data_IF_299874196418
#
_entry.id   IF_299874196418
#
_cell.length_a   1.000
_cell.length_b   1.000
_cell.length_c   1.000
_cell.angle_alpha   90.00
_cell.angle_beta   90.00
_cell.angle_gamma   90.00
#
_symmetry.space_group_name_H-M   'P 1'
#
loop_
_entity.id
_entity.type
_entity.pdbx_description
1 polymer ?
#
# COMPACT_ATOMS: atom_id res chain seq x y z
N UNK A 1 -16.00 -25.44 -21.53
CA UNK A 1 -14.76 -24.79 -22.10
C UNK A 1 -15.32 -23.80 -23.24
N UNK A 2 -15.62 -22.86 -22.36
CA UNK A 2 -15.02 -21.13 -22.67
C UNK A 2 -13.76 -20.64 -22.38
N UNK A 3 -12.82 -20.79 -23.54
CA UNK A 3 -11.51 -20.22 -23.43
C UNK A 3 -11.87 -18.83 -23.48
N UNK A 4 -12.05 -17.54 -22.80
CA UNK A 4 -11.71 -16.55 -22.93
C UNK A 4 -9.87 -15.62 -23.35
N UNK A 5 -9.95 -14.91 -24.97
CA UNK A 5 -8.77 -15.23 -24.89
C UNK A 5 -7.78 -14.73 -24.25
N UNK A 6 -6.73 -15.26 -24.04
CA UNK A 6 -5.55 -14.67 -23.61
C UNK A 6 -4.93 -13.38 -24.07
N UNK A 7 -5.66 -12.21 -24.01
CA UNK A 7 -4.99 -11.01 -24.45
C UNK A 7 -3.61 -11.10 -23.88
N UNK A 8 -2.48 -11.61 -24.53
CA UNK A 8 -0.99 -10.98 -24.47
C UNK A 8 -1.00 -10.15 -25.17
N UNK A 9 -0.83 -9.09 -24.31
CA UNK A 9 -0.78 -7.41 -24.86
C UNK A 9 0.75 -7.72 -24.72
N UNK A 10 1.33 -7.56 -25.39
CA UNK A 10 2.78 -8.17 -25.85
C UNK A 10 3.31 -6.35 -25.17
N UNK A 11 4.29 -6.99 -24.25
CA UNK A 11 4.73 -5.84 -23.56
C UNK A 11 6.27 -5.39 -24.49
N UNK A 12 6.75 -6.38 -25.05
CA UNK A 12 8.35 -6.08 -25.17
C UNK A 12 8.50 -4.97 -26.17
N UNK A 13 7.42 -3.95 -26.70
CA UNK A 13 7.84 -3.09 -27.25
C UNK A 13 6.86 -1.59 -26.66
N UNK A 14 6.78 -1.80 -25.37
CA UNK A 14 6.07 -0.67 -24.43
C UNK A 14 6.87 0.54 -24.77
N UNK A 15 6.84 1.62 -24.83
CA UNK A 15 6.88 2.63 -24.88
C UNK A 15 6.19 4.05 -24.09
N UNK A 16 6.48 4.68 -23.01
CA UNK A 16 5.93 5.58 -22.51
C UNK A 16 6.09 6.80 -23.21
N UNK A 17 4.88 7.44 -22.79
CA UNK A 17 4.44 8.74 -23.55
C UNK A 17 4.93 9.46 -21.95
N UNK A 18 5.04 11.43 -22.04
CA UNK A 18 5.60 11.81 -21.12
C UNK A 18 4.89 11.84 -19.75
N UNK A 19 3.41 11.89 -19.99
CA UNK A 19 2.69 11.82 -19.12
C UNK A 19 2.77 13.16 -18.11
N UNK A 20 2.23 13.03 -16.67
CA UNK A 20 1.94 14.47 -16.01
C UNK A 20 2.82 13.97 -14.63
N UNK A 21 3.50 14.76 -14.03
CA UNK A 21 4.01 14.65 -12.57
C UNK A 21 2.92 15.38 -11.22
N UNK A 22 1.65 14.46 -12.31
CA UNK A 22 0.44 14.73 -10.66
C UNK A 22 -1.20 14.49 -11.69
N UNK A 23 -1.81 13.61 -10.67
CA UNK A 23 -1.58 13.51 -9.31
C UNK A 23 -0.81 12.32 -9.14
N UNK A 24 0.11 12.41 -8.31
CA UNK A 24 0.59 10.93 -7.91
C UNK A 24 0.38 9.80 -7.80
N UNK A 25 0.92 8.64 -8.26
CA UNK A 25 0.45 7.59 -8.35
C UNK A 25 0.01 7.06 -9.84
N UNK A 26 -0.30 6.13 -9.61
CA UNK A 26 -1.18 5.53 -11.13
C UNK A 26 -2.84 6.09 -11.05
N UNK A 27 -3.16 6.65 -11.75
CA UNK A 27 -4.19 7.65 -12.27
C UNK A 27 -4.71 6.97 -13.77
N UNK A 28 -5.58 6.41 -13.93
CA UNK A 28 -6.35 5.52 -14.96
C UNK A 28 -7.55 6.43 -15.42
N UNK A 29 -7.41 6.80 -17.01
CA UNK A 29 -8.75 7.43 -17.94
C UNK A 29 -8.97 6.47 -19.03
N UNK A 30 -9.51 6.87 -19.40
CA UNK A 30 -10.41 6.68 -20.98
C UNK A 30 -9.06 6.49 -21.42
N UNK A 31 -8.88 7.34 -21.53
CA UNK A 31 -7.08 7.73 -22.52
C UNK A 31 -6.04 6.36 -21.97
N UNK A 32 -5.81 6.02 -20.62
CA UNK A 32 -4.52 5.07 -20.44
C UNK A 32 -4.52 5.35 -19.23
N UNK A 33 -2.86 5.26 -18.41
CA UNK A 33 -2.71 5.40 -17.07
C UNK A 33 -1.58 6.05 -16.86
N UNK A 34 -1.88 7.47 -16.05
CA UNK A 34 -0.48 8.37 -15.62
C UNK A 34 0.19 7.63 -14.48
N UNK A 35 1.25 7.61 -14.59
CA UNK A 35 1.95 7.12 -13.95
C UNK A 35 2.81 8.35 -13.23
N UNK A 36 2.79 8.73 -11.60
CA UNK A 36 3.97 9.70 -11.43
C UNK A 36 4.20 9.34 -9.81
N UNK A 37 5.90 9.03 -9.52
CA UNK A 37 6.22 9.01 -8.47
C UNK A 37 7.21 9.85 -7.70
N UNK A 38 7.52 10.42 -6.83
CA UNK A 38 8.42 10.81 -6.07
C UNK A 38 9.61 10.01 -5.22
N UNK A 39 10.64 10.79 -6.58
CA UNK A 39 11.92 9.45 -6.53
C UNK A 39 13.33 10.64 -5.97
N UNK A 40 12.66 11.80 -5.02
CA UNK A 40 14.03 12.71 -4.99
C UNK A 40 15.02 12.61 -5.59
N UNK A 41 16.05 12.06 -5.61
CA UNK A 41 17.65 12.55 -6.25
C UNK A 41 17.71 11.00 -6.94
N UNK A 42 17.01 10.10 -7.30
CA UNK A 42 17.12 9.17 -8.08
C UNK A 42 17.85 9.70 -9.67
N UNK A 43 18.25 8.66 -9.83
CA UNK A 43 18.99 8.81 -11.72
C UNK A 43 18.07 8.27 -12.39
N UNK A 44 17.39 7.25 -12.14
CA UNK A 44 16.57 6.62 -12.68
C UNK A 44 15.21 5.84 -12.48
N UNK A 45 13.97 5.84 -13.04
CA UNK A 45 12.76 5.14 -12.42
C UNK A 45 12.25 4.14 -13.32
N UNK A 46 12.31 2.66 -13.39
CA UNK A 46 11.88 2.19 -14.04
C UNK A 46 10.13 1.26 -13.59
N UNK A 47 9.05 1.71 -14.48
CA UNK A 47 8.24 0.76 -14.23
C UNK A 47 8.45 -0.62 -14.44
N UNK A 48 7.91 -1.47 -13.22
CA UNK A 48 7.70 -2.43 -13.85
C UNK A 48 6.50 -2.74 -13.58
N UNK A 49 6.36 -4.25 -15.09
CA UNK A 49 4.49 -4.72 -15.80
C UNK A 49 4.28 -5.77 -15.48
N UNK A 50 3.85 -6.60 -14.54
CA UNK A 50 3.11 -7.81 -14.16
C UNK A 50 2.29 -8.51 -15.06
N UNK A 51 2.33 -9.83 -14.79
CA UNK A 51 0.74 -10.68 -15.44
C UNK A 51 0.30 -10.11 -14.27
N UNK A 52 -1.15 -10.73 -14.97
CA UNK A 52 -2.24 -10.62 -13.82
C UNK A 52 -2.39 -11.19 -12.96
N UNK A 53 -1.66 -12.23 -11.98
CA UNK A 53 -1.62 -12.31 -11.10
C UNK A 53 0.10 -11.55 -10.14
N UNK A 54 0.31 -10.76 -10.90
CA UNK A 54 1.47 -10.22 -10.32
C UNK A 54 2.72 -11.27 -9.76
N UNK A 55 2.94 -11.66 -10.18
CA UNK A 55 3.73 -13.04 -10.47
C UNK A 55 4.84 -12.97 -11.65
N UNK A 56 5.22 -12.99 -12.29
CA UNK A 56 5.41 -12.78 -13.62
C UNK A 56 5.94 -11.35 -13.93
N UNK A 57 7.15 -10.82 -13.62
CA UNK A 57 7.53 -9.47 -14.28
C UNK A 57 7.72 -9.61 -16.11
N UNK A 58 6.85 -8.97 -16.78
CA UNK A 58 6.52 -8.99 -18.06
C UNK A 58 7.67 -8.27 -18.72
N UNK A 59 7.99 -6.70 -18.14
CA UNK A 59 8.48 -5.67 -18.88
C UNK A 59 9.25 -4.84 -17.64
N UNK A 60 9.59 -3.88 -17.97
CA UNK A 60 10.60 -2.95 -17.36
C UNK A 60 10.98 -2.02 -18.47
N UNK A 61 9.96 -0.59 -18.05
CA UNK A 61 10.39 0.39 -18.60
C UNK A 61 10.43 1.42 -17.99
N UNK A 62 11.78 2.64 -18.69
CA UNK A 62 11.96 3.54 -18.12
C UNK A 62 11.01 4.65 -18.18
N UNK A 63 10.84 5.69 -16.46
CA UNK A 63 9.77 6.67 -16.61
C UNK A 63 10.53 7.67 -17.61
N UNK A 64 10.01 8.56 -18.47
CA UNK A 64 10.99 9.16 -19.71
C UNK A 64 10.91 10.51 -18.76
N UNK A 65 10.25 11.18 -18.34
CA UNK A 65 10.35 12.24 -17.31
C UNK A 65 10.82 12.65 -15.87
N UNK A 66 11.42 13.35 -15.11
CA UNK A 66 11.29 13.89 -14.22
C UNK A 66 11.43 15.43 -13.90
N UNK A 67 10.36 15.32 -13.39
CA UNK A 67 10.00 16.81 -13.14
C UNK A 67 10.08 17.51 -11.72
N UNK A 68 10.74 18.46 -10.84
CA UNK A 68 10.68 18.81 -9.34
C UNK A 68 10.88 17.10 -8.97
N UNK A 69 10.93 16.71 -9.35
CA UNK A 69 11.58 15.25 -8.11
C UNK A 69 10.80 14.32 -8.26
N UNK A 70 9.73 14.40 -8.84
CA UNK A 70 8.73 13.30 -9.23
C UNK A 70 9.04 12.66 -11.43
N UNK A 71 8.55 11.33 -10.84
CA UNK A 71 9.11 10.61 -11.87
C UNK A 71 8.03 10.36 -12.49
N UNK A 72 7.77 10.40 -14.13
CA UNK A 72 6.25 10.29 -14.49
C UNK A 72 6.06 9.69 -15.70
N UNK A 73 5.42 9.15 -16.40
CA UNK A 73 5.01 9.03 -17.53
C UNK A 73 3.57 7.99 -18.10
N UNK A 74 3.02 8.07 -19.38
CA UNK A 74 1.71 7.77 -19.34
C UNK A 74 1.78 6.67 -20.68
N UNK A 75 0.91 5.67 -19.94
CA UNK A 75 0.85 4.50 -20.68
C UNK A 75 -0.71 4.25 -21.28
N UNK A 76 -0.94 4.48 -22.81
CA UNK A 76 -2.30 4.60 -23.55
C UNK A 76 -3.30 3.41 -23.17
N UNK A 77 -4.16 3.89 -23.58
CA UNK A 77 -5.21 2.63 -23.87
C UNK A 77 -4.50 1.86 -25.61
N UNK A 78 -5.54 0.32 -25.24
CA UNK A 78 -6.25 -0.24 -24.26
C UNK A 78 -4.95 -0.83 -23.75
N UNK A 79 -3.98 -0.71 -23.53
CA UNK A 79 -2.79 -1.42 -22.44
C UNK A 79 -3.09 -0.59 -21.19
N UNK A 80 -2.63 0.40 -20.94
CA UNK A 80 -3.30 1.15 -19.59
C UNK A 80 -4.14 1.33 -18.87
N UNK A 81 -5.05 0.00 -18.57
CA UNK A 81 -6.27 -0.14 -17.92
C UNK A 81 -6.25 -0.55 -16.26
N UNK A 82 -7.28 -0.19 -15.83
CA UNK A 82 -7.51 -0.70 -14.62
C UNK A 82 -7.21 -2.56 -14.54
N UNK A 83 -6.95 -3.05 -13.36
CA UNK A 83 -6.10 -4.80 -13.22
C UNK A 83 -4.74 -4.76 -13.50
N UNK A 84 -4.53 -3.78 -14.59
CA UNK A 84 -2.61 -3.70 -14.60
C UNK A 84 -1.91 -3.95 -13.25
N UNK A 85 -1.03 -4.55 -13.02
CA UNK A 85 0.21 -4.81 -11.73
C UNK A 85 0.77 -4.10 -12.21
N UNK A 86 1.70 -3.94 -10.56
CA UNK A 86 3.14 -2.91 -11.41
C UNK A 86 4.00 -2.63 -10.32
N UNK A 87 5.00 -2.26 -10.08
CA UNK A 87 5.63 -1.88 -9.42
C UNK A 87 6.95 -0.97 -9.94
N UNK A 88 7.77 -0.46 -8.82
CA UNK A 88 9.20 0.54 -9.24
C UNK A 88 10.29 -0.34 -9.09
N UNK A 89 11.53 0.09 -9.94
CA UNK A 89 12.86 -0.16 -9.55
C UNK A 89 13.62 1.50 -9.51
N UNK A 90 14.13 1.69 -8.21
CA UNK A 90 14.74 3.39 -8.49
C UNK A 90 16.20 3.01 -8.96
N UNK A 91 16.85 3.76 -9.21
CA UNK A 91 18.30 3.53 -9.39
C UNK A 91 19.34 4.93 -9.07
N UNK A 92 19.72 4.72 -8.27
CA UNK A 92 20.92 5.78 -7.67
C UNK A 92 21.89 5.68 -6.76
N UNK A 93 22.12 6.35 -5.67
CA UNK A 93 23.64 6.05 -4.94
C UNK A 93 23.70 5.34 -3.98
N UNK A 94 23.59 4.31 -3.50
CA UNK A 94 23.78 3.55 -2.47
C UNK A 94 25.05 3.80 -1.86
N UNK A 95 24.42 4.83 -0.93
CA UNK A 95 25.48 5.49 0.37
C UNK A 95 25.59 5.37 1.16
N UNK A 96 25.02 4.07 2.64
CA UNK A 96 24.46 4.31 3.40
C UNK A 96 25.18 5.34 4.48
N UNK A 97 26.25 5.85 4.56
CA UNK A 97 26.68 6.79 5.70
C UNK A 97 26.08 8.14 5.56
N UNK A 98 25.48 8.24 4.15
CA UNK A 98 24.66 9.78 3.82
C UNK A 98 23.61 9.52 3.72
N UNK A 99 22.78 8.46 4.09
CA UNK A 99 21.66 8.38 4.18
C UNK A 99 20.75 7.83 2.94
N UNK A 100 21.55 7.59 1.36
CA UNK A 100 21.67 7.39 0.21
C UNK A 100 21.10 5.72 0.25
N UNK A 101 19.50 5.08 0.01
CA UNK A 101 19.51 3.33 -0.04
C UNK A 101 18.33 3.00 -1.00
N UNK A 102 19.10 3.76 -2.49
CA UNK A 102 18.68 3.28 -3.67
C UNK A 102 19.04 1.83 -3.93
N UNK A 103 18.53 1.06 -4.46
CA UNK A 103 18.86 -0.17 -4.97
C UNK A 103 18.01 -1.26 -5.84
N UNK A 104 18.14 -0.67 -7.17
CA UNK A 104 17.03 -1.24 -8.32
C UNK A 104 17.04 -2.74 -8.21
N UNK A 105 17.64 -3.93 -7.42
CA UNK A 105 17.29 -4.95 -7.22
C UNK A 105 15.78 -5.05 -6.20
N UNK A 106 15.41 -4.06 -5.67
CA UNK A 106 14.21 -4.68 -4.49
C UNK A 106 13.76 -3.72 -5.56
N UNK A 107 11.96 -4.21 -6.10
CA UNK A 107 10.93 -3.99 -6.57
C UNK A 107 9.66 -3.45 -5.07
N UNK A 108 9.60 -2.09 -5.33
CA UNK A 108 9.04 -1.04 -4.65
C UNK A 108 7.48 -1.21 -5.26
N UNK A 109 6.74 -1.39 -4.05
CA UNK A 109 5.15 -0.81 -3.60
C UNK A 109 5.34 0.55 -4.03
N UNK A 110 4.37 1.45 -4.88
CA UNK A 110 4.38 2.39 -5.07
C UNK A 110 3.54 3.21 -3.81
N UNK A 111 3.63 4.00 -3.50
CA UNK A 111 3.45 4.79 -1.92
C UNK A 111 2.38 5.66 -2.12
N UNK A 112 1.41 5.75 -3.53
CA UNK A 112 0.35 5.81 -3.62
C UNK A 112 -1.12 4.69 -4.04
N UNK A 113 -0.38 3.55 -3.92
CA UNK A 113 -0.78 2.59 -4.41
C UNK A 113 -2.58 2.49 -3.71
N UNK A 114 -3.30 2.39 -4.50
CA UNK A 114 -4.97 2.02 -4.22
C UNK A 114 -5.14 0.44 -3.42
N UNK A 115 -4.39 -0.40 -4.35
CA UNK A 115 -4.78 -1.77 -4.41
C UNK A 115 -3.15 -2.37 -4.14
N UNK A 116 -3.19 -3.89 -3.62
CA UNK A 116 -2.02 -4.78 -3.56
C UNK A 116 -2.28 -5.98 -4.22
N UNK A 117 -1.68 -6.66 -4.96
CA UNK A 117 -1.41 -7.78 -5.38
C UNK A 117 -0.13 -8.72 -4.87
N UNK A 118 -0.85 -10.12 -4.88
CA UNK A 118 0.40 -10.80 -4.86
C UNK A 118 0.33 -11.28 -2.95
N UNK A 119 1.19 -12.03 -2.25
CA UNK A 119 1.61 -12.41 -1.28
C UNK A 119 2.97 -11.76 -0.69
N UNK A 120 3.04 -11.10 0.48
CA UNK A 120 4.10 -10.68 1.46
C UNK A 120 4.88 -11.91 2.02
N UNK A 121 6.23 -12.42 1.79
CA UNK A 121 7.06 -13.44 2.01
C UNK A 121 8.34 -13.12 2.91
N UNK A 122 8.49 -12.99 4.07
CA UNK A 122 10.05 -12.44 4.26
C UNK A 122 11.08 -13.81 3.79
N UNK A 123 12.02 -13.10 3.13
CA UNK A 123 12.87 -13.30 2.42
C UNK A 123 14.68 -12.56 2.25
N UNK A 124 15.56 -12.78 2.43
CA UNK A 124 16.57 -11.94 2.27
C UNK A 124 17.22 -11.22 1.25
N UNK A 125 15.98 -11.15 0.48
CA UNK A 125 16.32 -10.30 -1.06
C UNK A 125 15.41 -9.22 -0.96
N UNK A 126 14.69 -8.91 0.13
CA UNK A 126 13.65 -7.80 0.91
C UNK A 126 14.99 -6.58 1.33
N UNK A 127 15.78 -7.06 1.83
CA UNK A 127 16.67 -6.15 2.30
C UNK A 127 17.85 -5.35 1.30
N UNK A 128 17.83 -4.37 1.01
CA UNK A 128 18.81 -3.41 0.49
C UNK A 128 20.30 -3.58 0.76
N UNK A 129 20.91 -4.24 1.73
CA UNK A 129 22.19 -4.68 1.89
C UNK A 129 22.48 -6.10 2.44
N UNK A 130 23.38 -6.81 2.26
CA UNK A 130 24.06 -7.86 2.20
C UNK A 130 24.89 -7.93 3.25
N UNK A 131 24.68 -8.64 4.32
CA UNK A 131 25.92 -8.77 5.43
C UNK A 131 25.51 -8.07 6.67
N UNK A 132 26.34 -8.18 7.57
CA UNK A 132 25.46 -8.41 9.21
C UNK A 132 26.28 -7.19 9.85
N UNK A 133 26.72 -5.89 9.46
CA UNK A 133 27.16 -5.31 10.73
C UNK A 133 27.46 -3.32 9.98
N UNK A 134 27.85 -3.52 8.83
CA UNK A 134 28.48 -2.11 7.66
C UNK A 134 27.28 -1.70 6.71
N UNK A 135 26.02 -2.56 6.17
CA UNK A 135 25.25 -2.06 5.35
C UNK A 135 25.63 -1.50 4.13
N UNK A 136 27.23 -1.59 4.10
CA UNK A 136 27.99 -1.17 3.21
C UNK A 136 27.30 -1.93 1.61
N UNK A 137 27.44 -3.08 1.99
CA UNK A 137 27.59 -3.94 0.46
C UNK A 137 26.26 -3.96 0.22
N UNK A 138 26.24 -3.64 -1.09
CA UNK A 138 24.39 -3.69 -1.53
C UNK A 138 24.19 -5.44 -2.07
N UNK A 139 22.59 -5.77 -1.35
CA UNK A 139 22.27 -6.77 -1.75
C UNK A 139 21.69 -7.12 -3.41
N UNK A 140 22.27 -7.81 -4.51
CA UNK A 140 22.06 -7.66 -5.61
C UNK A 140 21.29 -8.94 -5.42
N UNK A 141 20.30 -9.34 -5.23
CA UNK A 141 19.08 -10.91 -5.13
C UNK A 141 17.68 -9.75 -5.57
N UNK A 142 16.88 -10.47 -6.25
CA UNK A 142 15.64 -9.80 -6.53
C UNK A 142 14.89 -9.97 -5.64
N UNK A 143 14.38 -8.81 -5.06
CA UNK A 143 13.13 -9.16 -4.19
C UNK A 143 11.68 -8.96 -4.96
N UNK A 144 11.48 -9.10 -6.10
CA UNK A 144 9.61 -9.68 -7.08
C UNK A 144 9.21 -10.02 -6.19
N UNK A 145 9.38 -11.27 -6.39
CA UNK A 145 9.07 -13.10 -6.00
C UNK A 145 8.32 -12.70 -4.14
N UNK A 146 8.76 -11.90 -3.85
CA UNK A 146 8.06 -11.70 -1.87
C UNK A 146 8.03 -10.47 -1.50
N UNK A 147 7.46 -9.37 -2.65
CA UNK A 147 6.44 -8.68 -1.99
C UNK A 147 5.40 -8.49 -2.90
N UNK A 148 4.59 -7.74 -2.33
CA UNK A 148 3.23 -7.32 -2.58
C UNK A 148 3.99 -6.22 -3.91
N UNK A 149 2.89 -6.00 -5.04
CA UNK A 149 2.65 -5.55 -6.41
C UNK A 149 1.62 -4.28 -6.56
N UNK A 150 1.86 -3.05 -6.70
CA UNK A 150 0.36 -2.26 -6.98
C UNK A 150 -0.28 -2.45 -8.13
N UNK A 151 -1.64 -2.31 -8.02
CA UNK A 151 -2.08 -2.53 -8.81
C UNK A 151 -3.13 -1.12 -9.26
N UNK A 152 -3.48 -0.80 -10.33
CA UNK A 152 -4.11 0.06 -11.06
C UNK A 152 -5.74 -0.29 -11.03
N UNK A 153 -6.54 0.87 -9.66
CA UNK A 153 -8.14 0.38 -10.21
C UNK A 153 -9.06 1.51 -11.02
N UNK A 154 -10.09 0.96 -11.08
CA UNK A 154 -11.08 1.94 -11.09
C UNK A 154 -11.13 2.40 -10.05
N UNK A 155 -11.76 4.08 -9.73
CA UNK A 155 -12.01 4.50 -8.51
C UNK A 155 -13.58 4.36 -8.67
N UNK A 156 -14.18 4.47 -9.60
CA UNK A 156 -15.89 4.01 -9.86
C UNK A 156 -16.55 2.98 -9.02
N UNK A 157 -17.67 3.81 -8.49
CA UNK A 157 -18.30 2.97 -7.09
C UNK A 157 -19.75 2.84 -7.28
N UNK A 158 -21.19 2.36 -7.33
CA UNK A 158 -22.07 2.56 -7.26
C UNK A 158 -22.69 3.24 -5.92
N UNK A 159 -22.31 4.48 -5.65
CA UNK A 159 -22.86 4.68 -4.08
C UNK A 159 -24.06 5.20 -3.93
N UNK A 160 -25.42 5.15 -4.68
CA UNK A 160 -26.71 4.97 -4.96
C UNK A 160 -27.27 6.09 -3.56
N UNK A 161 -26.16 7.15 -3.95
CA UNK A 161 -27.21 8.76 -3.25
C UNK A 161 -26.71 8.32 -1.92
N UNK A 162 -25.62 7.52 -1.20
CA UNK A 162 -24.93 7.51 -0.20
C UNK A 162 -24.44 8.71 0.48
N UNK A 163 -24.53 9.66 1.80
CA UNK A 163 -23.95 10.36 2.47
C UNK A 163 -23.71 10.33 3.81
N UNK A 164 -22.39 10.79 4.11
CA UNK A 164 -22.24 10.79 5.52
C UNK A 164 -23.13 11.03 6.57
N UNK A 165 -23.33 10.15 7.33
CA UNK A 165 -24.54 10.21 8.54
C UNK A 165 -24.12 11.70 9.60
N UNK A 166 -22.94 12.14 9.27
CA UNK A 166 -22.49 13.49 9.99
C UNK A 166 -23.51 13.79 10.97
N UNK A 167 -22.81 12.91 12.31
CA UNK A 167 -23.91 12.80 13.90
C UNK A 167 -22.60 13.92 14.47
N UNK A 168 -23.52 14.84 15.13
CA UNK A 168 -22.86 15.75 15.82
C UNK A 168 -21.77 15.20 16.64
N UNK A 169 -20.53 15.56 16.93
CA UNK A 169 -19.64 15.28 17.84
C UNK A 169 -20.49 15.02 20.29
N UNK A 170 -21.01 16.04 20.09
CA UNK A 170 -22.08 15.75 21.49
C UNK A 170 -22.68 14.50 21.25
N UNK A 171 -23.16 14.03 20.42
CA UNK A 171 -24.41 13.16 20.28
C UNK A 171 -23.73 11.65 19.85
N UNK A 172 -22.30 11.83 19.68
CA UNK A 172 -21.54 10.56 19.00
C UNK A 172 -21.49 9.71 20.43
N UNK A 173 -21.42 8.37 20.08
CA UNK A 173 -21.01 7.33 20.46
C UNK A 173 -19.96 6.15 20.32
N UNK A 174 -18.80 6.16 20.26
CA UNK A 174 -17.96 5.30 19.50
C UNK A 174 -17.95 4.06 19.91
N UNK A 175 -17.77 3.06 19.06
CA UNK A 175 -17.26 1.51 19.49
C UNK A 175 -15.88 1.36 18.54
N UNK A 176 -15.04 1.40 19.44
CA UNK A 176 -13.50 0.64 18.78
C UNK A 176 -13.98 -0.99 18.56
N UNK A 177 -13.39 -1.30 17.05
CA UNK A 177 -13.79 -3.17 16.99
C UNK A 177 -12.80 -3.51 16.04
N UNK A 178 -12.23 -4.82 16.09
CA UNK A 178 -11.18 -5.45 15.43
C UNK A 178 -12.07 -5.59 13.84
N UNK A 179 -11.86 -5.50 12.83
CA UNK A 179 -12.53 -6.25 11.46
C UNK A 179 -12.47 -7.56 11.51
N UNK A 180 -11.43 -8.36 11.92
CA UNK A 180 -11.29 -9.47 12.21
C UNK A 180 -12.29 -9.99 13.10
N UNK A 181 -11.71 -9.80 14.51
CA UNK A 181 -11.86 -10.56 15.64
C UNK A 181 -13.79 -10.05 15.72
N UNK A 182 -14.35 -9.10 15.24
CA UNK A 182 -15.65 -8.55 15.72
C UNK A 182 -16.76 -10.11 14.96
N UNK A 183 -16.38 -10.21 13.27
CA UNK A 183 -17.10 -11.36 13.19
C UNK A 183 -16.56 -12.62 12.95
N UNK A 184 -15.15 -13.03 13.38
CA UNK A 184 -14.61 -13.91 13.15
C UNK A 184 -15.10 -15.18 13.45
N UNK A 185 -16.08 -15.24 14.96
CA UNK A 185 -17.18 -16.50 15.73
C UNK A 185 -18.11 -16.15 15.40
N UNK A 186 -19.09 -15.12 14.89
CA UNK A 186 -20.51 -14.75 14.32
C UNK A 186 -21.25 -15.86 14.05
N UNK A 187 -22.00 -16.74 14.68
CA UNK A 187 -22.61 -17.49 13.78
C UNK A 187 -23.87 -17.12 13.37
N UNK A 188 -24.34 -16.67 12.73
CA UNK A 188 -25.33 -15.77 12.27
C UNK A 188 -24.64 -14.91 10.82
N UNK A 189 -22.88 -14.56 10.84
CA UNK A 189 -21.85 -14.07 9.45
C UNK A 189 -21.93 -15.60 8.66
N UNK A 190 -22.29 -15.46 7.54
CA UNK A 190 -21.71 -16.67 6.40
C UNK A 190 -20.09 -17.25 6.72
N UNK A 191 -19.98 -17.93 6.74
CA UNK A 191 -18.40 -18.18 7.19
C UNK A 191 -17.38 -17.87 6.25
N UNK A 192 -17.51 -17.61 4.89
CA UNK A 192 -16.66 -16.79 4.12
C UNK A 192 -16.72 -15.62 4.17
N UNK A 193 -17.31 -14.76 5.15
CA UNK A 193 -17.54 -13.35 5.45
C UNK A 193 -16.79 -12.91 6.67
N UNK A 194 -17.21 -13.99 7.61
CA UNK A 194 -16.70 -14.37 8.73
C UNK A 194 -15.16 -13.22 9.05
N UNK A 195 -14.58 -12.18 9.80
CA UNK A 195 -13.66 -11.61 9.91
C UNK A 195 -12.95 -10.78 8.52
N UNK A 196 -13.86 -10.34 7.78
CA UNK A 196 -13.90 -9.51 6.79
C UNK A 196 -14.68 -8.43 6.43
N UNK A 197 -14.21 -7.65 5.86
CA UNK A 197 -15.32 -6.21 5.95
C UNK A 197 -16.31 -6.32 5.17
N UNK A 198 -16.81 -7.33 4.10
CA UNK A 198 -18.22 -7.72 4.19
C UNK A 198 -18.95 -8.66 5.31
N UNK A 199 -18.12 -9.29 5.89
CA UNK A 199 -18.91 -9.66 7.30
C UNK A 199 -19.41 -8.29 8.40
N UNK A 200 -19.05 -6.84 8.57
CA UNK A 200 -19.26 -6.12 8.92
C UNK A 200 -20.30 -5.79 8.16
N UNK A 201 -20.21 -5.46 7.09
CA UNK A 201 -21.95 -5.62 5.92
C UNK A 201 -22.80 -6.10 6.23
N UNK A 202 -22.74 -7.10 7.28
CA UNK A 202 -23.96 -8.39 7.52
C UNK A 202 -25.04 -7.75 8.22
N UNK A 203 -26.27 -7.95 7.65
CA UNK A 203 -27.95 -7.03 8.10
C UNK A 203 -27.57 -7.82 10.14
N UNK A 204 -26.96 -9.11 10.68
CA UNK A 204 -27.28 -9.38 11.79
C UNK A 204 -26.04 -8.39 12.76
N UNK A 205 -24.93 -7.97 11.92
CA UNK A 205 -24.31 -7.27 12.54
C UNK A 205 -24.62 -5.75 12.42
N UNK A 206 -25.05 -4.86 11.45
CA UNK A 206 -25.78 -3.88 11.47
C UNK A 206 -26.44 -3.50 12.34
N UNK A 207 -28.21 -4.64 12.67
CA UNK A 207 -28.79 -4.59 13.67
C UNK A 207 -28.52 -4.55 14.87
N UNK A 208 -27.07 -5.39 15.34
CA UNK A 208 -26.42 -5.33 16.75
C UNK A 208 -26.02 -4.07 16.88
N UNK A 209 -24.96 -3.14 15.82
CA UNK A 209 -24.87 -1.93 16.37
C UNK A 209 -25.89 -0.93 16.70
N UNK A 210 -27.10 -1.50 15.98
CA UNK A 210 -28.21 0.03 16.24
C UNK A 210 -28.96 -0.36 17.27
N UNK A 211 -28.91 -1.77 17.51
CA UNK A 211 -29.75 -2.21 18.87
C UNK A 211 -28.77 -1.75 20.29
N UNK A 212 -27.38 -1.71 20.26
CA UNK A 212 -26.15 -1.44 21.15
C UNK A 212 -27.04 0.29 21.30
N UNK A 213 -26.96 1.15 20.05
CA UNK A 213 -27.14 2.34 20.03
C UNK A 213 -25.90 3.20 20.13
N UNK A 214 -25.20 2.59 19.27
CA UNK A 214 -23.63 3.36 18.69
C UNK A 214 -23.87 4.14 17.50
N UNK A 215 -23.04 5.24 17.22
CA UNK A 215 -23.15 6.24 16.64
C UNK A 215 -22.15 6.36 15.59
N UNK A 216 -20.97 5.65 15.74
CA UNK A 216 -20.20 5.54 15.45
C UNK A 216 -19.02 3.98 15.41
N UNK A 217 -18.33 3.48 14.64
CA UNK A 217 -17.75 2.47 14.60
C UNK A 217 -15.96 2.99 14.33
N UNK A 218 -15.26 2.77 15.32
CA UNK A 218 -13.66 2.66 15.32
C UNK A 218 -13.27 1.62 14.56
N UNK A 219 -12.66 2.05 13.88
CA UNK A 219 -12.05 -0.10 13.38
C UNK A 219 -10.29 0.54 13.68
N UNK A 220 -9.91 -0.19 14.41
CA UNK A 220 -8.26 -0.45 14.03
C UNK A 220 -7.78 -0.81 12.72
N UNK A 221 -6.53 -0.78 12.76
CA UNK A 221 -5.79 -0.36 11.48
C UNK A 221 -6.01 -1.03 9.96
N UNK A 222 -6.82 -0.67 9.03
CA UNK A 222 -7.00 -1.13 7.90
C UNK A 222 -6.34 -0.56 6.79
N UNK A 223 -5.56 0.08 7.02
CA UNK A 223 -4.08 0.78 6.32
C UNK A 223 -3.61 -0.99 5.70
N UNK A 224 -2.93 -1.20 4.64
CA UNK A 224 -2.34 -2.44 4.17
C UNK A 224 -1.40 -2.61 5.28
N UNK A 225 -0.81 -3.61 5.70
CA UNK A 225 0.37 -3.84 6.61
C UNK A 225 0.52 -5.29 6.57
N UNK A 226 2.18 -5.17 7.45
CA UNK A 226 2.94 -6.92 7.21
C UNK A 226 2.72 -6.86 8.72
N UNK A 227 3.00 -8.47 8.96
CA UNK A 227 3.29 -9.14 10.33
C UNK A 227 5.04 -8.74 10.44
N UNK A 228 5.27 -8.40 11.34
CA UNK A 228 6.87 -8.24 11.44
C UNK A 228 7.52 -9.29 11.11
N UNK A 229 9.11 -9.67 10.83
CA UNK A 229 9.81 -10.55 10.97
C UNK A 229 9.99 -11.89 12.17
N UNK A 230 10.24 -10.73 13.51
CA UNK A 230 10.49 -11.48 14.41
C UNK A 230 9.31 -12.09 15.17
N UNK A 231 7.54 -11.55 14.70
CA UNK A 231 6.62 -12.21 15.04
C UNK A 231 6.63 -13.34 14.57
N UNK A 232 6.25 -13.32 13.47
CA UNK A 232 6.56 -14.59 12.17
C UNK A 232 7.37 -16.05 12.96
N UNK A 233 8.61 -15.03 13.04
CA UNK A 233 9.62 -16.28 13.07
C UNK A 233 8.85 -17.31 15.10
N UNK A 234 8.34 -16.86 15.45
CA UNK A 234 7.60 -17.13 16.76
C UNK A 234 6.29 -17.90 16.23
N UNK A 235 5.98 -17.91 14.97
CA UNK A 235 4.90 -18.43 14.69
C UNK A 235 3.33 -17.42 14.97
N UNK A 236 3.58 -16.51 14.87
CA UNK A 236 2.94 -15.45 16.00
C UNK A 236 2.58 -14.26 14.09
N UNK A 237 1.31 -13.49 14.41
CA UNK A 237 1.17 -12.98 12.71
C UNK A 237 0.67 -11.34 13.96
N UNK A 238 1.18 -10.07 13.04
CA UNK A 238 0.85 -9.00 13.49
C UNK A 238 -1.37 -8.79 13.70
N UNK A 239 -1.68 -8.77 14.27
CA UNK A 239 -3.15 -9.43 14.52
C UNK A 239 -3.58 -7.80 14.13
N UNK A 240 -3.63 -6.78 15.08
CA UNK A 240 -3.68 -5.33 14.99
C UNK A 240 -3.53 -4.19 13.84
N UNK A 241 -2.47 -4.55 13.32
CA UNK A 241 -2.04 -4.07 11.85
C UNK A 241 -1.50 -2.52 12.26
N UNK A 242 -0.97 -2.30 13.44
CA UNK A 242 -0.09 -0.88 13.72
C UNK A 242 0.91 -1.23 12.70
N UNK A 243 1.64 -1.39 11.59
CA UNK A 243 2.82 -1.71 10.88
C UNK A 243 2.56 -1.71 9.33
N UNK A 244 1.99 -0.05 9.22
CA UNK A 244 1.45 -0.57 7.39
C UNK A 244 2.54 0.10 6.50
N UNK A 245 2.22 -0.88 5.17
CA UNK A 245 3.35 -1.18 4.30
C UNK A 245 3.01 -0.30 2.60
N UNK A 246 1.14 0.14 2.90
CA UNK A 246 0.76 1.19 1.94
C UNK A 246 -0.14 2.14 2.69
N UNK A 247 -0.14 3.41 2.59
CA UNK A 247 -1.46 3.88 3.33
C UNK A 247 -2.83 4.15 2.48
N UNK A 248 -2.94 4.00 1.31
CA UNK A 248 -3.79 4.20 0.46
C UNK A 248 -4.97 2.40 0.58
N UNK A 249 -3.73 1.76 0.46
CA UNK A 249 -4.42 0.03 0.04
C UNK A 249 -5.63 -0.30 1.28
N UNK A 250 -6.45 -0.59 1.28
CA UNK A 250 -6.99 -1.53 2.71
C UNK A 250 -6.28 -2.90 2.43
N UNK A 251 -6.35 -3.13 3.44
CA UNK A 251 -5.40 -4.24 4.24
C UNK A 251 -6.02 -5.65 3.23
N UNK A 252 -5.53 -6.12 2.48
CA UNK A 252 -6.02 -7.39 1.71
C UNK A 252 -6.41 -8.40 2.58
N UNK A 253 -5.73 -8.57 3.93
CA UNK A 253 -6.11 -9.65 4.50
C UNK A 253 -7.18 -9.77 5.25
N UNK A 254 -8.26 -8.66 5.23
CA UNK A 254 -9.59 -8.58 5.34
C UNK A 254 -10.54 -8.53 5.18
N UNK A 255 -9.96 -8.32 3.17
CA UNK A 255 -10.95 -9.20 2.13
C UNK A 255 -11.21 -10.50 1.96
N UNK A 256 -11.77 -10.56 0.59
CA UNK A 256 -12.01 -12.10 0.07
C UNK A 256 -11.20 -12.11 -1.48
N UNK A 257 -10.94 -10.35 -2.04
CA UNK A 257 -10.81 -10.83 -3.57
C UNK A 257 -10.26 -9.25 -3.84
N UNK A 258 -11.73 -7.95 -3.49
CA UNK A 258 -11.50 -6.97 -4.07
C UNK A 258 -11.60 -5.85 -3.02
N UNK A 259 -10.52 -5.48 -1.66
CA UNK A 259 -10.40 -5.02 -0.66
C UNK A 259 -10.45 -3.11 -1.04
N UNK A 260 -10.90 -2.92 -1.95
CA UNK A 260 -11.08 -1.08 -2.02
C UNK A 260 -12.83 -1.78 -2.12
N UNK A 261 -13.71 -2.51 -3.08
CA UNK A 261 -14.76 -2.55 -3.30
C UNK A 261 -15.46 -3.01 -2.26
N UNK A 262 -15.07 -3.85 -1.28
CA UNK A 262 -15.27 -5.00 -0.26
C UNK A 262 -15.56 -3.68 0.82
N UNK A 263 -14.21 -2.70 0.96
CA UNK A 263 -14.31 -1.58 2.08
C UNK A 263 -15.52 -0.86 1.83
N UNK A 264 -15.80 -0.17 0.47
CA UNK A 264 -17.02 0.56 0.00
C UNK A 264 -17.79 -0.02 0.39
N UNK A 265 -18.10 -0.94 0.26
CA UNK A 265 -19.38 -1.70 0.43
C UNK A 265 -20.10 -2.21 1.71
N UNK A 266 -18.92 -2.12 2.73
CA UNK A 266 -18.82 -2.29 4.20
C UNK A 266 -19.48 -0.90 4.42
N UNK A 267 -18.45 0.44 4.28
CA UNK A 267 -18.72 1.62 4.84
C UNK A 267 -20.55 2.00 4.00
N UNK A 268 -20.56 1.85 2.80
CA UNK A 268 -21.89 2.46 2.12
C UNK A 268 -22.78 1.44 3.35
N UNK A 269 -22.60 0.35 3.92
CA UNK A 269 -23.91 -0.84 4.52
C UNK A 269 -24.17 0.00 6.09
N UNK A 270 -22.92 0.31 6.32
CA UNK A 270 -22.59 1.21 7.59
C UNK A 270 -23.50 2.62 8.01
N UNK A 271 -23.59 3.62 6.81
CA UNK A 271 -24.03 4.51 6.26
C UNK A 271 -25.78 4.41 6.00
N UNK A 272 -25.95 3.25 5.65
CA UNK A 272 -27.34 2.62 4.94
C UNK A 272 -27.70 2.28 6.88
N UNK A 273 -27.04 2.08 7.85
CA UNK A 273 -27.49 2.15 9.28
C UNK A 273 -27.26 3.17 10.62
N UNK A 274 -27.42 3.96 9.44
CA UNK A 274 -26.96 5.57 10.31
C UNK A 274 -25.97 5.36 10.74
N UNK A 275 -24.60 4.48 10.46
CA UNK A 275 -23.28 4.36 11.91
C UNK A 275 -22.23 5.08 10.61
N UNK A 276 -21.14 5.84 11.68
CA UNK A 276 -20.53 6.97 10.90
C UNK A 276 -19.07 5.23 10.96
N UNK A 277 -18.36 5.74 10.47
CA UNK A 277 -17.37 4.87 10.18
C UNK A 277 -15.77 6.13 10.57
N UNK A 278 -14.78 5.59 11.38
CA UNK A 278 -13.72 5.54 11.68
C UNK A 278 -12.71 5.40 11.81
N UNK A 279 -11.46 5.70 11.14
CA UNK A 279 -10.40 5.08 10.64
C UNK A 279 -9.17 5.22 11.94
N UNK A 280 -8.55 4.24 12.57
CA UNK A 280 -7.63 4.20 13.30
C UNK A 280 -6.23 4.73 12.16
N UNK A 281 -5.68 5.69 12.22
CA UNK A 281 -4.35 5.18 11.06
C UNK A 281 -3.11 5.95 11.57
N UNK A 282 -1.75 5.54 10.81
CA UNK A 282 -0.84 5.07 11.26
C UNK A 282 0.45 5.60 10.13
N UNK A 283 0.43 7.17 10.59
CA UNK A 283 1.03 8.04 9.93
C UNK A 283 2.89 7.89 10.54
N UNK A 284 3.09 7.78 11.52
CA UNK A 284 4.22 7.99 12.32
C UNK A 284 5.16 7.18 11.94
N UNK A 285 5.13 5.45 11.59
CA UNK A 285 6.27 5.05 11.45
C UNK A 285 5.40 3.87 9.97
N UNK A 286 6.36 3.11 9.29
CA UNK A 286 6.04 2.21 8.41
C UNK A 286 7.01 1.32 9.06
N UNK A 287 5.91 -0.30 7.86
CA UNK A 287 7.25 -1.71 8.14
C UNK A 287 8.34 -2.03 7.49
N UNK A 288 8.98 -0.50 7.09
CA UNK A 288 10.36 -0.61 6.66
C UNK A 288 11.26 -0.58 7.79
N UNK A 289 10.87 -0.17 9.00
CA UNK A 289 11.52 -0.55 10.13
C UNK A 289 12.63 0.47 10.13
N UNK A 290 13.90 0.45 10.84
CA UNK A 290 15.00 1.19 10.92
C UNK A 290 16.14 0.69 9.82
N UNK A 291 17.62 0.97 10.06
CA UNK A 291 18.19 0.56 8.86
C UNK A 291 18.41 -0.59 8.71
N UNK A 292 18.43 -1.85 9.48
CA UNK A 292 18.58 -3.07 9.26
C UNK A 292 16.82 -3.78 8.54
N UNK A 293 15.87 -3.22 8.71
CA UNK A 293 14.66 -3.29 7.82
C UNK A 293 14.83 -3.55 6.68
N UNK A 294 14.07 -4.01 5.91
CA UNK A 294 13.79 -4.00 4.52
C UNK A 294 13.14 -2.80 3.76
N UNK A 295 13.19 -3.32 2.43
CA UNK A 295 13.57 -1.73 1.49
C UNK A 295 12.22 -2.36 0.31
N UNK A 296 11.26 -1.68 0.40
CA UNK A 296 10.05 -2.20 0.29
C UNK A 296 8.67 -1.28 -0.69
N UNK A 297 9.40 0.02 -0.42
CA UNK A 297 8.49 1.28 -0.74
C UNK A 297 9.65 2.61 -0.15
N UNK A 298 9.26 3.26 0.45
CA UNK A 298 9.43 5.14 0.50
C UNK A 298 11.39 5.01 1.24
N UNK A 299 11.53 3.78 1.25
CA UNK A 299 13.45 3.95 1.90
C UNK A 299 14.35 3.76 0.61
N UNK A 300 13.15 2.92 -0.38
CA UNK A 300 14.12 3.00 -1.70
C UNK A 300 13.66 4.06 -2.99
N UNK A 301 12.91 4.99 -2.64
CA UNK A 301 12.15 5.85 -3.78
C UNK A 301 13.16 7.02 -3.07
N UNK A 302 12.79 7.34 -2.26
CA UNK A 302 13.90 8.79 -1.29
C UNK A 302 13.93 8.55 -0.15
N UNK A 303 15.34 7.62 0.58
CA UNK A 303 14.57 7.80 2.24
C UNK A 303 14.67 9.15 2.93
N UNK A 304 15.88 9.81 2.81
CA UNK A 304 16.03 11.06 3.34
C UNK A 304 14.90 12.12 3.55
N UNK A 305 14.02 12.16 2.04
CA UNK A 305 13.26 12.68 1.91
C UNK A 305 11.56 12.34 2.72
N UNK A 306 11.52 11.21 2.78
CA UNK A 306 10.66 10.42 3.69
C UNK A 306 10.72 9.99 5.27
N UNK A 307 12.11 9.83 5.65
CA UNK A 307 12.25 9.74 7.57
C UNK A 307 12.81 9.76 7.77
N UNK A 308 12.99 10.63 9.34
CA UNK A 308 14.13 11.26 9.92
C UNK A 308 15.52 10.26 10.44
N UNK A 309 16.28 10.65 9.64
CA UNK A 309 17.47 10.50 9.77
C UNK A 309 18.35 11.06 11.06
N UNK A 310 19.19 10.46 11.65
CA UNK A 310 20.54 10.73 12.63
C UNK A 310 20.59 12.04 11.71
N UNK A 311 21.08 13.54 11.86
CA UNK A 311 21.46 14.56 11.52
C UNK A 311 23.01 14.40 11.53
N UNK A 312 23.69 13.53 12.53
CA UNK A 312 24.99 13.67 12.71
C UNK A 312 25.35 12.09 11.96
N UNK A 313 24.12 10.96 12.31
CA UNK A 313 24.95 9.65 11.44
C UNK A 313 24.07 9.67 10.72
N UNK A 314 23.56 10.18 9.02
CA UNK A 314 22.78 9.81 8.44
C UNK A 314 22.33 8.50 8.23
N UNK A 315 23.07 7.32 8.42
CA UNK A 315 22.62 5.81 8.22
C UNK A 315 21.56 5.60 8.89
N UNK A 316 21.19 6.29 10.26
CA UNK A 316 20.35 5.63 11.26
C UNK A 316 19.64 6.95 11.37
N UNK A 317 18.04 6.10 11.96
CA UNK A 317 16.74 6.51 11.72
C UNK A 317 16.67 7.42 13.43
N UNK A 318 15.91 8.10 13.29
CA UNK A 318 15.49 8.36 14.01
C UNK A 318 14.33 7.65 14.88
N UNK A 319 14.18 6.84 15.65
CA UNK A 319 12.92 6.55 16.19
C UNK A 319 12.04 7.07 17.45
N UNK A 320 11.66 7.83 16.66
CA UNK A 320 10.02 8.71 18.40
C UNK A 320 8.53 7.58 18.21
N UNK A 321 8.67 6.64 17.48
CA UNK A 321 7.64 5.53 17.33
C UNK A 321 7.82 4.56 18.15
N UNK A 322 8.95 3.72 18.33
CA UNK A 322 8.83 2.63 19.22
C UNK A 322 9.48 1.69 17.73
N UNK A 323 8.98 1.69 16.90
CA UNK A 323 9.04 0.88 15.76
C UNK A 323 10.13 1.05 14.90
N UNK A 324 11.16 1.81 14.96
CA UNK A 324 12.67 1.40 14.18
C UNK A 324 12.50 2.76 13.01
N UNK A 325 11.50 3.53 12.89
CA UNK A 325 11.88 4.39 12.24
C UNK A 325 10.96 5.59 12.44
N UNK A 326 10.86 6.95 12.01
CA UNK A 326 9.57 7.83 12.43
C UNK A 326 9.39 8.45 10.82
N UNK A 327 8.32 8.95 10.76
CA UNK A 327 8.01 9.54 9.21
C UNK A 327 8.55 11.00 8.99
N UNK A 328 9.39 12.11 7.93
CA UNK A 328 9.15 12.72 8.37
C UNK A 328 9.09 13.83 7.92
N UNK A 329 7.61 14.42 8.68
CA UNK A 329 6.35 15.24 8.63
C UNK A 329 7.05 17.02 8.42
N UNK A 330 8.29 17.06 8.62
CA UNK A 330 9.11 18.16 8.44
C UNK A 330 9.49 18.62 6.81
N UNK A 331 9.10 16.92 6.25
CA UNK A 331 9.69 17.32 4.52
C UNK A 331 8.17 17.40 3.76
N UNK A 332 8.55 18.34 3.17
CA UNK A 332 7.11 18.58 1.85
C UNK A 332 6.82 17.56 1.05
N UNK A 333 7.46 16.57 0.93
CA UNK A 333 6.90 15.54 -0.02
C UNK A 333 6.59 14.66 1.11
N UNK A 334 6.50 14.52 2.60
CA UNK A 334 5.91 13.67 3.45
C UNK A 334 4.81 14.18 3.81
N UNK A 335 4.82 15.80 3.69
CA UNK A 335 3.20 16.47 3.90
C UNK A 335 2.60 15.70 3.40
N UNK A 336 2.54 16.18 1.59
CA UNK A 336 2.09 15.87 0.79
C UNK A 336 1.48 14.05 0.26
N UNK A 337 2.14 13.34 0.66
CA UNK A 337 1.71 11.91 0.95
C UNK A 337 1.09 11.74 1.84
#
# INVERSE_FOLDING_TARGET
>A
MSTEPVEVTDFEACTLQPGEPAPLGATWSDAGVNFAVHCGSAERVELCIFDAQGVREKTRVALPEITDGVAHGFLPSPTGKPGLIYGYRVHGAFEPPRGLRYNAQKLLIDPYAKSLVGEFAWHESLFGFAGDEAEDRINAQDSAPYTYKSAVIDTQFPWEGDRPPAIPWRDSVIYELHVKGFTQHHPNVPERLRGKYLGLAQPSVLAYLKQLGVTAVELLPVQAFVSERETLSRGLSNYWGYNPIAYFAPAPNYAISDPVNEFKRMVKALHSAGIEVILDVVFNHTAEGNERGPTLSLKGFDNAGYYRLDPHQPRHYQDRSGCGNTIAIGHSVTRQL
#
